data_IF_438333447193
#
_entry.id   IF_438333447193
#
_cell.length_a   1.000
_cell.length_b   1.000
_cell.length_c   1.000
_cell.angle_alpha   90.00
_cell.angle_beta   90.00
_cell.angle_gamma   90.00
#
_symmetry.space_group_name_H-M   'P 1'
#
loop_
_entity.id
_entity.type
_entity.pdbx_description
1 polymer ?
#
# COMPACT_ATOMS: atom_id res chain seq x y z
N UNK A 1 21.11 15.77 4.98
CA UNK A 1 21.28 14.38 5.14
C UNK A 1 20.31 13.92 5.70
N UNK A 2 19.36 13.11 5.28
CA UNK A 2 18.10 12.32 5.56
C UNK A 2 18.05 11.54 7.00
N UNK A 3 17.83 10.78 7.38
CA UNK A 3 17.31 9.96 8.42
C UNK A 3 16.59 9.31 8.31
N UNK A 4 16.78 8.38 8.77
CA UNK A 4 15.75 7.22 8.55
C UNK A 4 15.63 6.52 9.57
N UNK A 5 14.09 6.24 10.41
CA UNK A 5 14.04 5.36 11.43
C UNK A 5 14.19 3.83 11.47
N UNK A 6 15.20 3.30 12.17
CA UNK A 6 14.68 1.61 11.54
C UNK A 6 14.56 1.62 13.23
N UNK A 7 13.64 0.41 13.20
CA UNK A 7 13.03 -0.45 14.46
C UNK A 7 13.59 -1.93 14.30
N UNK A 8 14.73 -2.03 15.10
CA UNK A 8 15.24 -3.32 15.10
C UNK A 8 14.62 -4.29 16.61
N UNK A 9 14.34 -5.21 15.82
CA UNK A 9 13.60 -6.39 16.64
C UNK A 9 14.37 -7.74 16.70
N UNK A 10 14.83 -8.20 17.80
CA UNK A 10 15.77 -9.06 18.27
C UNK A 10 14.51 -10.38 18.00
N UNK A 11 14.57 -11.67 17.38
CA UNK A 11 13.94 -12.26 17.59
C UNK A 11 13.95 -13.61 18.63
N UNK A 12 15.41 -13.62 19.33
CA UNK A 12 15.61 -14.53 20.08
C UNK A 12 15.76 -14.17 21.73
N UNK A 13 15.24 -13.04 22.09
CA UNK A 13 15.23 -12.38 23.34
C UNK A 13 14.18 -11.42 23.35
N UNK A 14 13.50 -11.27 22.18
CA UNK A 14 12.57 -10.22 21.89
C UNK A 14 12.83 -8.37 22.45
N UNK A 15 14.10 -8.45 22.48
CA UNK A 15 14.48 -6.90 22.20
C UNK A 15 13.96 -5.96 21.16
N UNK A 16 13.90 -4.78 21.54
CA UNK A 16 13.67 -3.71 20.79
C UNK A 16 14.04 -2.77 20.97
N UNK A 17 14.65 -2.11 19.66
CA UNK A 17 15.38 -0.62 19.63
C UNK A 17 15.37 -0.29 18.67
N UNK A 18 15.64 1.33 18.66
CA UNK A 18 15.50 2.46 17.70
C UNK A 18 17.01 2.56 17.07
N UNK A 19 16.92 2.74 15.44
CA UNK A 19 17.94 3.58 15.20
C UNK A 19 17.72 4.79 14.10
N UNK A 20 18.61 5.60 14.19
CA UNK A 20 18.60 6.84 13.24
C UNK A 20 19.85 6.30 12.23
N UNK A 21 19.22 5.77 11.08
CA UNK A 21 20.65 5.54 9.97
C UNK A 21 20.34 6.38 9.11
N UNK A 22 21.36 7.71 8.71
CA UNK A 22 21.75 8.22 7.40
C UNK A 22 21.08 7.74 6.04
N UNK A 23 20.39 7.80 5.27
CA UNK A 23 20.18 7.50 3.89
C UNK A 23 19.78 8.49 2.73
N UNK A 24 20.19 7.68 1.73
CA UNK A 24 20.22 8.42 0.11
C UNK A 24 18.73 7.36 -0.28
N UNK A 25 17.92 7.96 -1.28
CA UNK A 25 17.00 7.66 -2.32
C UNK A 25 17.58 6.85 -3.22
N UNK A 26 19.14 6.86 -3.06
CA UNK A 26 19.90 5.46 -4.22
C UNK A 26 20.26 4.84 -3.41
N UNK A 27 20.15 4.53 -1.77
CA UNK A 27 20.83 3.33 -1.39
C UNK A 27 19.94 2.54 -1.61
N UNK A 28 20.40 0.93 -1.23
CA UNK A 28 19.33 -0.18 -1.54
C UNK A 28 19.14 -0.47 -0.27
N UNK A 29 18.79 -1.79 -0.12
CA UNK A 29 18.32 -2.35 1.53
C UNK A 29 19.73 -2.81 1.68
N UNK A 30 20.57 -3.55 0.96
CA UNK A 30 21.44 -3.77 1.00
C UNK A 30 22.59 -2.98 2.08
N UNK A 31 22.53 -1.76 1.58
CA UNK A 31 23.18 -0.57 1.61
C UNK A 31 22.51 -0.27 3.20
N UNK A 32 21.45 -0.16 3.49
CA UNK A 32 20.94 -0.49 5.07
C UNK A 32 20.98 -1.05 6.25
N UNK A 33 21.06 -2.47 5.77
CA UNK A 33 21.74 -3.77 6.30
C UNK A 33 23.16 -3.53 6.82
N UNK A 34 24.23 -2.95 5.79
CA UNK A 34 25.63 -2.84 5.85
C UNK A 34 25.24 -1.52 7.07
N UNK A 35 24.21 -0.38 6.82
CA UNK A 35 25.19 0.77 7.86
C UNK A 35 24.31 0.38 9.36
N UNK A 36 23.43 -0.73 9.69
CA UNK A 36 23.05 -0.82 10.44
C UNK A 36 23.84 -1.89 11.21
N UNK A 37 24.63 -3.29 10.79
CA UNK A 37 25.41 -3.75 11.05
C UNK A 37 26.53 -2.68 11.39
N UNK A 38 27.28 -1.87 10.86
CA UNK A 38 28.09 -1.44 11.38
C UNK A 38 28.25 -0.27 12.68
N UNK A 39 26.45 0.05 12.87
CA UNK A 39 26.53 1.06 14.03
C UNK A 39 25.86 -0.53 15.57
N UNK A 40 25.19 -1.48 14.95
CA UNK A 40 25.31 -2.69 15.77
C UNK A 40 25.96 -3.79 16.26
N UNK A 41 26.93 -3.98 15.49
CA UNK A 41 28.08 -4.76 15.27
C UNK A 41 27.19 -6.50 14.65
N UNK A 42 25.66 -6.67 14.62
CA UNK A 42 25.44 -7.59 13.88
C UNK A 42 25.53 -7.85 12.27
N UNK A 43 25.98 -9.19 12.02
CA UNK A 43 25.84 -9.05 10.76
C UNK A 43 24.61 -8.97 9.80
N UNK A 44 25.04 -8.19 8.79
CA UNK A 44 24.10 -8.13 7.68
C UNK A 44 22.80 -9.10 7.37
N UNK A 45 23.93 -10.68 6.96
CA UNK A 45 23.04 -11.68 7.06
C UNK A 45 21.75 -12.18 7.74
N UNK A 46 22.13 -11.81 9.28
CA UNK A 46 20.76 -11.89 10.10
C UNK A 46 20.07 -10.89 10.34
N UNK A 47 20.08 -10.00 9.25
CA UNK A 47 19.01 -8.68 9.34
C UNK A 47 18.38 -9.37 7.91
N UNK A 48 17.30 -8.70 8.65
CA UNK A 48 15.78 -8.84 7.32
C UNK A 48 15.00 -7.32 7.68
N UNK A 49 15.13 -6.92 6.78
CA UNK A 49 14.65 -5.60 6.64
C UNK A 49 13.31 -5.57 6.04
N UNK A 50 12.30 -4.83 6.83
CA UNK A 50 10.56 -5.18 6.35
C UNK A 50 10.17 -4.31 6.34
N UNK A 51 9.04 -3.79 5.52
CA UNK A 51 8.22 -2.55 5.47
C UNK A 51 6.96 -3.43 4.70
N UNK A 52 5.69 -2.37 5.48
CA UNK A 52 4.84 -2.60 5.73
C UNK A 52 3.81 -4.39 5.21
N UNK A 53 4.94 -5.37 6.75
CA UNK A 53 4.97 -6.45 6.51
C UNK A 53 5.60 -7.90 5.53
N UNK A 54 6.41 -7.18 4.67
CA UNK A 54 7.04 -7.40 3.48
C UNK A 54 8.61 -7.94 3.58
N UNK A 55 9.27 -8.58 3.90
CA UNK A 55 10.81 -8.61 3.95
C UNK A 55 11.04 -8.09 2.69
N UNK A 56 11.85 -6.88 2.44
CA UNK A 56 12.19 -6.54 1.01
C UNK A 56 13.68 -6.97 0.52
N UNK A 57 13.46 -7.17 -0.82
CA UNK A 57 14.57 -7.57 -1.65
C UNK A 57 16.16 -6.38 -1.23
N UNK A 58 17.08 -7.32 -1.03
CA UNK A 58 18.04 -6.32 -0.94
C UNK A 58 18.84 -5.86 -1.91
N UNK A 59 18.07 -6.43 -3.16
CA UNK A 59 18.42 -4.96 -4.41
C UNK A 59 17.65 -4.12 -4.73
N UNK A 60 16.44 -4.04 -3.96
CA UNK A 60 15.37 -2.65 -3.81
C UNK A 60 16.09 -1.40 -3.32
N UNK A 61 15.73 -0.62 -4.37
CA UNK A 61 16.14 0.95 -4.26
C UNK A 61 14.80 1.37 -3.02
N UNK A 62 15.73 2.30 -1.91
CA UNK A 62 14.66 2.98 -1.15
C UNK A 62 13.76 3.96 -1.77
N UNK A 63 14.12 4.48 -3.10
CA UNK A 63 13.02 5.35 -3.94
C UNK A 63 12.10 5.21 -4.40
N UNK A 64 11.79 3.35 -4.22
CA UNK A 64 10.80 2.57 -4.74
C UNK A 64 9.69 2.56 -3.37
N UNK A 65 10.31 2.68 -2.57
CA UNK A 65 9.45 2.25 -1.17
C UNK A 65 8.65 3.02 -0.26
N UNK A 66 8.53 4.37 -1.12
CA UNK A 66 7.34 5.58 -1.05
C UNK A 66 8.02 5.79 0.63
N UNK A 67 8.68 6.21 0.64
CA UNK A 67 9.10 6.28 2.12
C UNK A 67 8.67 7.90 2.81
N UNK A 68 8.00 7.95 3.29
CA UNK A 68 7.41 9.36 4.01
C UNK A 68 8.29 9.77 4.93
N UNK A 69 8.24 10.92 5.75
CA UNK A 69 8.46 11.65 6.60
C UNK A 69 8.77 11.05 7.73
N UNK A 70 8.02 10.59 8.08
CA UNK A 70 7.44 9.26 9.62
C UNK A 70 7.57 8.08 9.22
N UNK A 71 7.92 7.60 8.21
CA UNK A 71 7.97 5.98 8.08
C UNK A 71 9.02 5.89 8.50
N UNK A 72 8.78 4.16 9.26
CA UNK A 72 10.23 3.69 9.75
C UNK A 72 10.10 2.01 9.10
N UNK A 73 11.49 2.10 9.09
CA UNK A 73 11.49 0.71 8.68
C UNK A 73 12.21 -0.70 10.05
N UNK A 74 11.42 -1.89 9.68
CA UNK A 74 11.40 -2.55 10.18
C UNK A 74 12.61 -3.56 10.39
N UNK A 75 13.46 -4.26 11.37
CA UNK A 75 14.48 -4.77 10.93
C UNK A 75 14.38 -5.97 11.88
N UNK A 76 14.76 -7.44 11.11
CA UNK A 76 14.54 -8.73 12.23
C UNK A 76 15.46 -9.15 12.17
N UNK A 77 16.19 -9.37 13.41
CA UNK A 77 17.41 -10.65 13.46
C UNK A 77 16.83 -11.35 13.53
N UNK A 78 16.88 -12.89 12.78
CA UNK A 78 17.48 -13.90 12.23
C UNK A 78 18.12 -14.53 12.84
N UNK A 79 17.87 -16.08 13.57
CA UNK A 79 19.16 -16.56 14.21
C UNK A 79 19.93 -17.99 12.90
N UNK A 80 18.89 -17.98 12.05
CA UNK A 80 19.98 -18.86 11.03
C UNK A 80 19.46 -17.82 9.68
N UNK A 81 20.61 -17.98 8.92
CA UNK A 81 20.97 -17.99 7.48
C UNK A 81 19.62 -18.91 7.28
N UNK A 82 18.58 -17.86 6.18
CA UNK A 82 17.82 -18.66 5.50
C UNK A 82 18.64 -18.74 4.17
N UNK A 83 18.61 -20.19 3.76
CA UNK A 83 19.15 -20.40 2.30
C UNK A 83 18.74 -19.63 1.87
N UNK A 84 19.59 -19.05 0.46
CA UNK A 84 19.51 -18.45 -0.57
C UNK A 84 18.88 -19.40 -1.62
N UNK A 85 17.31 -18.96 -2.35
CA UNK A 85 16.64 -19.73 -3.06
C UNK A 85 17.17 -19.56 -4.45
N UNK A 86 17.73 -20.08 -5.28
CA UNK A 86 18.17 -20.04 -6.47
C UNK A 86 17.31 -19.06 -7.22
N UNK A 87 17.32 -18.55 -8.35
CA UNK A 87 16.79 -17.62 -9.17
C UNK A 87 16.98 -18.80 -10.53
N UNK A 88 15.56 -19.02 -10.56
CA UNK A 88 15.07 -20.32 -11.66
C UNK A 88 14.70 -19.19 -12.61
N UNK A 89 15.73 -18.95 -13.97
CA UNK A 89 15.02 -18.25 -15.29
C UNK A 89 13.93 -19.19 -15.95
N UNK A 90 13.08 -18.66 -16.22
CA UNK A 90 11.97 -19.94 -16.99
C UNK A 90 11.69 -18.74 -18.29
N UNK A 91 12.22 -18.76 -19.33
CA UNK A 91 11.36 -18.12 -20.41
C UNK A 91 10.06 -19.35 -20.73
N UNK A 92 9.20 -18.25 -20.98
CA UNK A 92 8.10 -19.25 -21.66
C UNK A 92 6.79 -17.87 -22.27
N UNK A 93 6.98 -18.15 -23.00
CA UNK A 93 5.69 -17.24 -24.32
C UNK A 93 4.86 -17.29 -23.49
N UNK A 94 3.68 -16.39 -23.14
CA UNK A 94 2.45 -16.39 -23.13
C UNK A 94 1.92 -15.25 -23.40
N UNK A 95 1.00 -15.02 -23.89
CA UNK A 95 0.23 -13.69 -24.58
C UNK A 95 0.18 -12.66 -23.09
N UNK A 96 0.57 -11.46 -23.73
CA UNK A 96 0.20 -10.54 -23.44
C UNK A 96 -1.11 -10.09 -22.43
N UNK A 97 -1.08 -10.86 -20.99
CA UNK A 97 -2.52 -10.71 -19.94
C UNK A 97 -1.05 -9.19 -19.45
N UNK A 98 -2.06 -8.13 -18.88
CA UNK A 98 -1.88 -7.08 -18.34
C UNK A 98 -1.24 -7.74 -16.58
N UNK A 99 -0.28 -7.65 -16.84
CA UNK A 99 0.21 -8.46 -15.11
C UNK A 99 0.50 -6.82 -14.62
N UNK A 100 -0.57 -6.19 -14.21
CA UNK A 100 -0.31 -5.19 -12.60
C UNK A 100 -1.46 -5.74 -12.03
N UNK A 101 -0.87 -6.21 -10.46
CA UNK A 101 -1.88 -6.63 -9.78
C UNK A 101 -3.44 -5.23 -9.39
N UNK A 102 -4.16 -6.14 -9.47
CA UNK A 102 -5.77 -5.53 -9.54
C UNK A 102 -5.37 -3.87 -8.43
N UNK A 103 -4.73 -4.43 -7.44
CA UNK A 103 -3.98 -3.41 -6.53
C UNK A 103 -2.90 -2.70 -7.13
N UNK A 104 -3.04 -2.24 -7.99
CA UNK A 104 -1.96 -0.88 -8.88
C UNK A 104 -1.30 0.21 -8.00
N UNK A 105 -2.61 1.02 -7.53
CA UNK A 105 -2.31 2.24 -7.29
C UNK A 105 -3.51 2.70 -5.88
N UNK A 106 -3.48 3.00 -4.84
CA UNK A 106 -4.17 3.38 -3.70
C UNK A 106 -4.63 4.77 -3.55
N UNK A 107 -6.04 5.11 -3.34
CA UNK A 107 -6.55 6.71 -3.48
C UNK A 107 -7.08 6.52 -2.06
N UNK A 108 -7.52 7.78 -1.39
CA UNK A 108 -7.66 8.33 -0.44
C UNK A 108 -8.57 9.57 -0.54
N UNK A 109 -9.66 10.04 0.69
CA UNK A 109 -9.69 11.33 0.57
C UNK A 109 -9.37 11.81 2.03
N UNK A 110 -8.24 11.96 2.07
CA UNK A 110 -7.60 13.12 3.28
C UNK A 110 -7.91 14.11 3.78
N UNK A 111 -8.63 13.85 4.84
CA UNK A 111 -9.18 14.90 5.82
C UNK A 111 -8.22 15.90 6.00
N UNK A 112 -6.65 15.90 5.75
CA UNK A 112 -5.90 16.94 6.78
C UNK A 112 -5.26 17.79 4.73
N UNK A 113 -5.88 17.15 4.35
CA UNK A 113 -5.42 18.03 2.79
C UNK A 113 -6.63 18.48 2.06
N UNK A 114 -7.64 17.85 2.33
CA UNK A 114 -9.11 18.04 1.88
C UNK A 114 -9.37 17.93 0.44
N UNK A 115 -8.60 16.63 0.24
CA UNK A 115 -8.50 16.52 -1.06
C UNK A 115 -8.14 14.50 -1.57
N UNK A 116 -8.70 14.15 -2.69
CA UNK A 116 -8.19 12.88 -2.90
C UNK A 116 -6.88 12.77 -3.27
N UNK A 117 -5.52 12.00 -2.46
CA UNK A 117 -4.42 11.98 -2.66
C UNK A 117 -4.27 10.58 -2.79
N UNK A 118 -2.92 9.80 -3.99
CA UNK A 118 -2.35 9.11 -3.49
C UNK A 118 -2.15 8.50 -1.93
N UNK A 119 -2.12 7.11 -2.01
CA UNK A 119 -2.04 6.98 -0.78
C UNK A 119 -1.18 5.30 -0.44
N UNK A 120 -0.44 5.32 0.49
CA UNK A 120 0.23 3.76 0.83
C UNK A 120 -0.61 3.12 1.81
N UNK A 121 -0.28 1.40 1.54
CA UNK A 121 -0.79 0.59 2.55
C UNK A 121 -0.13 0.43 3.89
N UNK A 122 -0.37 -0.05 4.54
CA UNK A 122 0.32 -0.28 6.16
C UNK A 122 -0.61 -1.18 6.35
N UNK A 123 0.16 -2.11 7.47
CA UNK A 123 -0.41 -3.48 7.70
C UNK A 123 -0.34 -3.50 9.52
N UNK A 124 -0.93 -3.83 9.92
CA UNK A 124 -0.84 -4.09 11.63
C UNK A 124 -1.33 -5.13 12.17
N UNK A 125 -1.04 -5.42 13.42
CA UNK A 125 -1.38 -6.91 14.23
C UNK A 125 -2.91 -6.63 14.55
N UNK A 126 -3.83 -7.50 14.43
CA UNK A 126 -5.15 -7.01 15.14
C UNK A 126 -5.51 -6.84 16.34
N UNK A 127 -4.40 -7.76 17.16
CA UNK A 127 -4.41 -7.84 18.44
C UNK A 127 -3.71 -6.34 19.38
N UNK A 128 -2.77 -6.38 18.81
CA UNK A 128 -1.94 -5.94 19.79
C UNK A 128 -1.87 -3.96 18.71
N UNK A 129 -2.00 -3.64 17.68
CA UNK A 129 -1.59 -2.29 16.76
C UNK A 129 -0.49 -2.35 16.39
N UNK A 130 0.34 -3.40 16.61
CA UNK A 130 1.94 -3.12 16.16
C UNK A 130 2.14 -2.92 14.94
N UNK A 131 2.65 -2.36 14.17
CA UNK A 131 3.11 -2.34 12.45
C UNK A 131 3.96 -3.40 12.63
N UNK A 132 4.84 -4.28 13.59
CA UNK A 132 6.13 -4.98 13.96
C UNK A 132 5.25 -6.59 13.79
N UNK A 133 4.93 -6.69 12.20
CA UNK A 133 4.26 -7.86 11.50
C UNK A 133 4.70 -8.55 10.18
N UNK A 134 4.73 -9.68 9.97
CA UNK A 134 5.51 -10.33 8.80
C UNK A 134 3.93 -10.98 8.03
N UNK A 135 3.29 -10.50 7.05
CA UNK A 135 2.00 -11.50 6.71
C UNK A 135 2.21 -12.48 5.42
N UNK A 136 2.15 -13.65 6.07
CA UNK A 136 2.33 -14.98 5.15
C UNK A 136 1.71 -14.92 4.02
N UNK A 137 0.70 -14.20 3.28
CA UNK A 137 0.57 -14.34 2.31
C UNK A 137 0.40 -12.39 1.90
N UNK A 138 0.84 -12.46 0.61
CA UNK A 138 0.96 -10.82 0.28
C UNK A 138 -0.85 -10.12 -0.42
N UNK A 139 -1.25 -9.19 -0.18
CA UNK A 139 -2.53 -8.99 -0.35
C UNK A 139 -2.48 -8.67 -2.24
N UNK A 140 -3.71 -9.17 -3.00
CA UNK A 140 -3.77 -9.47 -4.61
C UNK A 140 -5.03 -8.86 -4.77
N UNK A 141 -6.37 -8.56 -3.98
CA UNK A 141 -7.32 -8.03 -3.90
C UNK A 141 -7.96 -7.40 -3.37
N UNK A 142 -9.44 -6.28 -3.45
CA UNK A 142 -9.53 -5.48 -2.32
C UNK A 142 -10.04 -5.87 -1.19
N UNK A 143 -10.47 -7.37 -1.66
CA UNK A 143 -11.42 -8.03 -0.14
C UNK A 143 -10.10 -8.36 0.58
N UNK A 144 -8.84 -8.88 0.46
CA UNK A 144 -7.44 -9.09 1.00
C UNK A 144 -7.67 -7.81 2.14
N UNK A 145 -7.71 -6.49 1.95
CA UNK A 145 -7.27 -5.42 2.59
C UNK A 145 -8.77 -4.63 2.79
N UNK A 146 -9.33 -5.05 2.90
CA UNK A 146 -10.92 -4.13 3.14
C UNK A 146 -11.52 -4.92 4.20
N UNK A 147 -11.68 -6.39 4.50
CA UNK A 147 -12.04 -7.26 4.87
C UNK A 147 -11.04 -8.00 6.34
N UNK A 148 -11.80 -7.98 7.43
CA UNK A 148 -11.24 -8.64 8.44
C UNK A 148 -10.65 -10.13 8.58
N UNK A 149 -10.14 -10.44 9.11
CA UNK A 149 -9.32 -12.33 9.29
C UNK A 149 -9.06 -12.65 7.71
N UNK A 150 -9.01 -11.71 6.50
CA UNK A 150 -8.57 -11.95 4.93
C UNK A 150 -7.06 -12.70 5.58
N UNK A 151 -6.06 -11.93 6.18
CA UNK A 151 -4.77 -12.96 5.94
C UNK A 151 -4.12 -12.70 7.05
N UNK A 152 -2.98 -13.75 7.36
CA UNK A 152 -2.63 -14.07 8.60
C UNK A 152 -1.34 -13.42 8.77
N UNK A 153 -1.00 -12.97 10.05
CA UNK A 153 0.03 -12.28 10.17
C UNK A 153 1.20 -13.00 11.30
N UNK A 154 2.36 -12.99 11.53
CA UNK A 154 2.76 -13.35 12.99
C UNK A 154 3.54 -12.16 12.99
N UNK A 155 3.24 -11.82 14.68
CA UNK A 155 3.47 -10.32 15.34
C UNK A 155 4.60 -10.30 16.14
N UNK A 156 5.37 -9.63 16.03
CA UNK A 156 7.17 -9.72 16.68
C UNK A 156 6.87 -9.33 18.15
N UNK A 157 5.66 -8.49 18.26
CA UNK A 157 5.18 -7.68 19.20
C UNK A 157 4.30 -8.71 20.78
N UNK A 158 3.47 -9.34 19.85
CA UNK A 158 2.74 -10.88 20.32
C UNK A 158 3.14 -12.09 20.44
N UNK A 159 4.60 -11.76 19.70
CA UNK A 159 5.38 -13.23 19.77
C UNK A 159 4.33 -14.56 18.89
N UNK A 160 3.14 -14.35 18.29
CA UNK A 160 1.91 -15.46 18.30
C UNK A 160 1.78 -14.83 16.78
N UNK A 161 0.98 -16.02 15.95
CA UNK A 161 0.21 -15.80 14.90
C UNK A 161 -0.73 -14.74 15.25
N UNK A 162 -1.02 -13.80 14.50
CA UNK A 162 -2.63 -13.02 14.31
C UNK A 162 -3.13 -12.69 12.68
N UNK A 163 -4.24 -11.65 12.99
CA UNK A 163 -4.55 -11.26 11.44
C UNK A 163 -4.15 -10.05 11.53
N UNK A 164 -4.05 -9.24 10.11
CA UNK A 164 -3.77 -8.51 9.17
C UNK A 164 -4.78 -7.04 9.30
N UNK A 165 -4.99 -6.26 9.89
CA UNK A 165 -5.45 -4.58 9.56
C UNK A 165 -4.39 -4.04 8.51
N UNK A 166 -5.70 -3.42 7.98
CA UNK A 166 -5.26 -2.59 6.71
C UNK A 166 -5.47 -0.81 7.02
N UNK A 167 -4.23 -0.12 6.69
CA UNK A 167 -4.74 1.08 7.26
C UNK A 167 -4.33 2.04 5.50
N UNK A 168 -4.74 2.86 5.13
CA UNK A 168 -4.39 3.83 3.91
C UNK A 168 -3.99 5.13 4.59
N UNK A 169 -2.61 5.15 4.13
CA UNK A 169 -1.85 6.52 4.74
C UNK A 169 -2.26 7.32 3.39
N UNK A 170 -2.31 9.02 3.45
CA UNK A 170 -1.98 9.92 2.21
C UNK A 170 -0.72 10.19 2.37
N UNK A 171 0.07 9.98 1.24
CA UNK A 171 1.36 10.39 0.66
C UNK A 171 1.84 11.51 1.61
N UNK A 172 1.10 12.32 0.82
CA UNK A 172 1.42 13.93 1.20
C UNK A 172 2.03 14.20 2.53
N UNK A 173 0.69 14.12 4.03
CA UNK A 173 0.67 14.28 4.99
C UNK A 173 1.11 13.12 6.00
N UNK A 174 0.88 11.72 5.20
CA UNK A 174 1.10 10.82 5.96
C UNK A 174 0.28 10.58 7.64
N UNK A 175 -1.18 11.32 7.27
CA UNK A 175 -2.43 11.11 7.90
C UNK A 175 -3.14 9.63 7.41
N UNK A 176 -3.84 9.10 8.14
CA UNK A 176 -5.06 8.36 7.85
C UNK A 176 -5.90 8.58 6.96
N UNK A 177 -6.25 7.94 5.84
CA UNK A 177 -7.24 8.39 4.95
C UNK A 177 -8.76 7.42 4.35
N UNK A 178 -9.42 8.01 4.35
CA UNK A 178 -10.67 6.93 3.93
C UNK A 178 -10.50 7.01 2.06
N UNK A 179 -10.08 5.36 2.14
CA UNK A 179 -9.80 4.84 0.87
C UNK A 179 -11.19 4.73 0.35
N UNK A 180 -10.88 5.32 -1.44
CA UNK A 180 -11.48 5.35 -2.72
C UNK A 180 -11.09 4.06 -3.44
N UNK A 181 -11.82 2.89 -3.33
CA UNK A 181 -11.51 1.41 -3.79
C UNK A 181 -12.29 1.72 -5.06
N UNK A 182 -12.76 2.90 -5.53
CA UNK A 182 -13.27 2.87 -7.00
C UNK A 182 -12.13 3.42 -7.77
N UNK A 183 -10.96 4.17 -7.21
CA UNK A 183 -10.57 5.01 -7.99
C UNK A 183 -8.95 4.32 -8.66
N UNK A 184 -8.99 4.74 -9.97
CA UNK A 184 -8.27 4.02 -10.83
C UNK A 184 -7.07 5.20 -11.08
N UNK A 185 -5.77 4.81 -10.94
CA UNK A 185 -5.38 5.81 -11.90
C UNK A 185 -4.66 5.42 -13.15
N UNK A 186 -4.84 6.59 -14.23
CA UNK A 186 -4.88 7.06 -15.17
C UNK A 186 -3.02 6.77 -16.36
N UNK A 187 -2.72 6.03 -16.36
CA UNK A 187 -1.11 5.62 -16.60
C UNK A 187 -1.33 5.49 -18.24
N UNK A 188 -2.61 5.04 -18.70
CA UNK A 188 -2.83 4.51 -20.09
C UNK A 188 -3.18 5.70 -21.04
N UNK A 189 -3.74 6.97 -20.24
CA UNK A 189 -4.52 8.29 -20.76
C UNK A 189 -5.53 8.00 -20.96
N UNK A 190 -6.34 7.25 -20.28
CA UNK A 190 -7.97 6.78 -20.85
C UNK A 190 -8.80 7.96 -20.64
N UNK A 191 -9.56 7.89 -21.60
CA UNK A 191 -10.64 9.57 -21.90
C UNK A 191 -11.60 8.86 -20.74
N UNK A 192 -12.00 10.26 -20.31
CA UNK A 192 -13.20 10.04 -19.46
C UNK A 192 -14.60 10.09 -20.49
N UNK A 193 -15.26 8.79 -20.21
CA UNK A 193 -16.88 8.60 -20.76
C UNK A 193 -17.72 9.79 -20.76
N UNK A 194 -17.60 10.56 -20.54
CA UNK A 194 -18.68 11.65 -20.34
C UNK A 194 -17.83 13.00 -21.25
N UNK A 195 -17.28 13.89 -21.08
CA UNK A 195 -16.41 14.83 -21.19
C UNK A 195 -15.28 14.65 -22.27
N UNK A 196 -15.03 12.55 -22.59
CA UNK A 196 -13.86 12.71 -23.57
C UNK A 196 -12.14 13.31 -23.39
N UNK A 197 -11.89 13.61 -21.94
CA UNK A 197 -10.91 14.39 -21.61
C UNK A 197 -9.82 13.19 -21.14
N UNK A 198 -8.74 13.10 -21.89
CA UNK A 198 -7.47 12.56 -21.57
C UNK A 198 -6.43 12.92 -21.03
N UNK A 199 -6.65 13.75 -20.35
CA UNK A 199 -5.74 14.80 -19.26
C UNK A 199 -5.86 14.25 -17.83
N UNK A 200 -6.50 13.47 -17.26
CA UNK A 200 -6.71 13.36 -15.69
C UNK A 200 -5.87 12.25 -14.88
N UNK A 201 -5.48 12.34 -13.91
CA UNK A 201 -4.49 11.78 -13.13
C UNK A 201 -5.43 10.47 -12.83
N UNK A 202 -6.28 10.44 -12.99
CA UNK A 202 -6.96 9.31 -11.85
C UNK A 202 -8.49 9.36 -12.15
N UNK A 203 -9.28 8.48 -12.31
CA UNK A 203 -10.75 8.17 -13.01
C UNK A 203 -11.72 7.24 -11.88
N UNK A 204 -12.74 7.62 -12.03
CA UNK A 204 -13.69 6.81 -11.23
C UNK A 204 -14.29 5.28 -12.30
N UNK A 205 -14.17 4.51 -11.22
CA UNK A 205 -14.53 3.54 -11.78
C UNK A 205 -16.01 2.64 -11.40
N UNK A 206 -16.89 2.88 -12.22
CA UNK A 206 -18.08 2.26 -11.87
C UNK A 206 -19.20 0.69 -11.89
N UNK A 207 -17.90 0.06 -12.30
CA UNK A 207 -17.87 -1.21 -12.44
C UNK A 207 -18.25 -2.13 -13.79
N UNK A 208 -18.77 -1.00 -14.58
CA UNK A 208 -19.47 -0.79 -15.74
C UNK A 208 -18.89 -0.93 -17.05
N UNK A 209 -17.18 -0.63 -16.54
CA UNK A 209 -16.40 -0.29 -17.51
C UNK A 209 -16.49 1.28 -18.39
N UNK A 210 -17.07 2.03 -17.90
CA UNK A 210 -17.19 3.45 -17.86
C UNK A 210 -16.35 3.99 -16.58
N UNK A 211 -15.98 4.74 -17.39
CA UNK A 211 -14.89 5.69 -16.03
C UNK A 211 -14.59 7.29 -16.73
N UNK A 212 -15.12 7.68 -15.26
CA UNK A 212 -15.49 9.09 -15.08
C UNK A 212 -14.40 10.12 -14.16
N UNK A 213 -14.03 11.58 -15.07
CA UNK A 213 -13.10 12.26 -14.32
C UNK A 213 -13.41 12.34 -13.35
N UNK A 214 -13.27 13.49 -12.00
CA UNK A 214 -13.89 14.00 -10.87
C UNK A 214 -14.56 15.57 -10.98
N UNK A 215 -14.03 15.86 -12.45
CA UNK A 215 -15.07 17.17 -12.58
C UNK A 215 -16.23 16.46 -13.47
N UNK A 216 -16.56 15.57 -13.81
CA UNK A 216 -17.83 15.00 -14.28
C UNK A 216 -18.66 14.52 -13.15
N UNK A 217 -17.90 13.83 -12.14
CA UNK A 217 -18.43 12.78 -11.22
C UNK A 217 -19.09 14.10 -10.34
N UNK A 218 -18.11 15.29 -9.75
CA UNK A 218 -18.71 16.16 -8.91
C UNK A 218 -19.83 17.10 -9.48
N UNK A 219 -20.06 17.33 -11.03
CA UNK A 219 -21.12 18.01 -11.64
C UNK A 219 -22.51 16.64 -11.40
N UNK A 220 -22.35 15.53 -11.54
CA UNK A 220 -23.36 14.51 -11.21
C UNK A 220 -23.84 14.32 -9.81
N UNK A 221 -22.58 14.04 -9.06
CA UNK A 221 -23.12 14.58 -7.67
C UNK A 221 -24.21 15.92 -6.90
N UNK A 222 -23.69 16.69 -8.10
CA UNK A 222 -24.06 18.27 -7.39
C UNK A 222 -25.62 17.79 -8.02
N UNK A 223 -25.77 17.63 -9.10
CA UNK A 223 -27.09 17.34 -9.93
C UNK A 223 -27.95 16.55 -9.55
N UNK A 224 -27.21 15.23 -9.06
CA UNK A 224 -28.25 14.35 -8.11
C UNK A 224 -28.94 14.90 -6.84
N UNK A 225 -27.40 16.05 -5.98
CA UNK A 225 -28.20 15.85 -5.30
C UNK A 225 -29.28 17.33 -5.15
N UNK A 226 -29.46 18.22 -6.31
CA UNK A 226 -30.67 19.11 -6.31
C UNK A 226 -31.34 18.75 -6.90
N UNK A 227 -31.36 17.95 -7.69
CA UNK A 227 -32.90 17.05 -8.18
C UNK A 227 -32.89 15.86 -7.32
N UNK A 228 -32.75 15.83 -6.09
CA UNK A 228 -32.91 14.55 -5.31
C UNK A 228 -33.01 13.12 -5.82
N UNK A 229 -32.08 13.16 -6.70
CA UNK A 229 -31.98 11.83 -7.83
C UNK A 229 -30.96 10.46 -6.74
N UNK A 230 -30.44 10.80 -6.04
CA UNK A 230 -30.10 9.46 -5.14
C UNK A 230 -30.48 8.31 -5.31
N UNK A 231 -29.82 7.59 -5.21
CA UNK A 231 -30.91 6.03 -5.50
C UNK A 231 -30.54 4.83 -4.12
N UNK A 232 -31.14 4.53 -3.13
CA UNK A 232 -30.79 3.94 -2.05
C UNK A 232 -30.35 2.31 -2.54
N UNK A 233 -29.65 1.71 -2.48
CA UNK A 233 -29.00 0.37 -3.45
C UNK A 233 -28.61 -0.30 -1.63
N UNK A 234 -29.05 -0.99 -1.13
CA UNK A 234 -28.88 -1.88 -0.08
C UNK A 234 -27.70 -2.67 -0.75
N UNK A 235 -26.48 -3.32 -0.14
CA UNK A 235 -26.35 -2.75 1.67
C UNK A 235 -25.74 -1.27 2.03
N UNK A 236 -25.50 -0.96 0.14
CA UNK A 236 -24.33 0.06 0.84
C UNK A 236 -24.92 1.88 0.81
N UNK A 237 -26.58 1.91 0.91
CA UNK A 237 -26.81 2.87 0.85
C UNK A 237 -27.08 4.26 -0.24
N UNK A 238 -27.47 5.08 -0.13
CA UNK A 238 -27.93 6.28 -1.18
C UNK A 238 -26.72 6.55 -1.90
N UNK A 239 -27.01 6.51 -3.35
CA UNK A 239 -25.67 6.34 -4.15
C UNK A 239 -26.07 7.16 -5.37
N UNK A 240 -25.35 7.21 -6.18
CA UNK A 240 -25.83 7.37 -7.58
C UNK A 240 -25.54 6.38 -8.65
N UNK A 241 -26.05 6.00 -9.83
CA UNK A 241 -25.93 5.19 -10.96
C UNK A 241 -24.78 5.92 -11.83
N UNK A 242 -23.98 5.10 -12.78
CA UNK A 242 -23.60 5.34 -13.42
C UNK A 242 -23.76 7.00 -14.82
N UNK A 243 -23.14 7.80 -14.78
CA UNK A 243 -23.55 8.80 -15.30
C UNK A 243 -23.41 8.85 -16.93
N UNK A 244 -22.77 7.58 -17.30
CA UNK A 244 -23.02 7.23 -19.15
C UNK A 244 -24.63 7.27 -19.43
N UNK A 245 -24.64 7.89 -20.49
CA UNK A 245 -26.18 7.61 -21.09
C UNK A 245 -26.44 5.92 -21.58
N UNK A 246 -27.79 5.51 -21.07
CA UNK A 246 -27.92 4.25 -21.27
C UNK A 246 -27.04 3.07 -20.52
N UNK A 247 -26.43 3.81 -19.66
CA UNK A 247 -26.01 2.23 -18.37
C UNK A 247 -27.10 2.50 -16.78
N UNK A 248 -27.43 1.21 -17.28
CA UNK A 248 -28.39 0.87 -15.87
C UNK A 248 -27.33 0.58 -14.46
#
# INVERSE_FOLDING_TARGET
>A
MEELLVVIHDRADHSKRSLSIPFTLNDTVQSIEEKISTKTGISPDLLKVVLCGRALERTTFLKDLLLGPTTSLIAFIENRPSPSSPATDAKGDTPLVRNTPEIGSFYVWCKNCHDVKRAKLRVHCSACKSSAVLVKKEPSCWRDVMKSRQIEVNCADCNEASYAVFYFKCITCNEKGAVLSHIRGNWEHAECSVCLDEHTTYLFDFGCHHMVCRQCLYECLTFALKESRFVFRPPFGYTITCPYPGCE
#
